data_IF_342567581795
#
_entry.id   IF_342567581795
#
_cell.length_a   1.000
_cell.length_b   1.000
_cell.length_c   1.000
_cell.angle_alpha   90.00
_cell.angle_beta   90.00
_cell.angle_gamma   90.00
#
_symmetry.space_group_name_H-M   'P 1'
#
loop_
_entity.id
_entity.type
_entity.pdbx_description
1 polymer ?
#
# COMPACT_ATOMS: atom_id res chain seq x y z
N UNK A 1 -21.03 -23.30 -77.10
CA UNK A 1 -21.87 -23.91 -76.86
C UNK A 1 -22.29 -23.87 -75.47
N UNK A 2 -23.21 -22.96 -74.95
CA UNK A 2 -23.41 -22.46 -73.55
C UNK A 2 -23.55 -23.80 -72.74
N UNK A 3 -23.22 -23.63 -71.44
CA UNK A 3 -23.93 -23.23 -70.42
C UNK A 3 -23.12 -22.40 -68.73
N UNK A 4 -23.91 -21.84 -68.31
CA UNK A 4 -23.51 -21.35 -66.98
C UNK A 4 -23.85 -22.09 -65.80
N UNK A 5 -23.09 -22.55 -64.70
CA UNK A 5 -23.89 -22.12 -63.46
C UNK A 5 -23.24 -21.23 -62.35
N UNK A 6 -23.35 -20.48 -61.97
CA UNK A 6 -22.83 -19.55 -61.24
C UNK A 6 -23.47 -20.01 -59.54
N UNK A 7 -22.63 -19.60 -58.33
CA UNK A 7 -22.79 -18.71 -57.67
C UNK A 7 -21.54 -18.64 -56.58
N UNK A 8 -21.19 -17.50 -55.92
CA UNK A 8 -20.96 -17.34 -54.37
C UNK A 8 -19.36 -16.09 -53.93
N UNK A 9 -19.93 -15.31 -54.14
CA UNK A 9 -19.36 -13.48 -53.39
C UNK A 9 -18.24 -13.64 -53.22
N UNK A 10 -17.70 -12.69 -53.76
CA UNK A 10 -16.79 -11.62 -53.44
C UNK A 10 -16.30 -11.20 -51.77
N UNK A 11 -14.87 -10.88 -51.87
CA UNK A 11 -14.26 -10.04 -51.10
C UNK A 11 -13.74 -10.47 -49.98
N UNK A 12 -12.41 -11.28 -49.77
CA UNK A 12 -11.48 -11.25 -48.51
C UNK A 12 -10.83 -9.75 -48.38
N UNK A 13 -10.72 -9.41 -47.21
CA UNK A 13 -9.95 -9.09 -46.46
C UNK A 13 -9.44 -7.67 -46.72
N UNK A 14 -9.14 -6.93 -45.95
CA UNK A 14 -8.87 -5.93 -45.86
C UNK A 14 -9.11 -4.64 -44.35
N UNK A 15 -9.16 -5.74 -43.18
CA UNK A 15 -9.42 -5.21 -41.54
C UNK A 15 -8.02 -5.36 -41.23
N UNK A 16 -7.60 -3.86 -41.35
CA UNK A 16 -6.08 -3.22 -40.47
C UNK A 16 -6.28 -3.24 -39.17
N UNK A 17 -5.77 -4.38 -38.77
CA UNK A 17 -5.84 -4.52 -37.03
C UNK A 17 -4.85 -4.12 -36.69
N UNK A 18 -4.51 -2.64 -36.42
CA UNK A 18 -4.18 -1.77 -35.19
C UNK A 18 -4.02 -2.46 -34.00
N UNK A 19 -3.27 -4.11 -33.63
CA UNK A 19 -2.93 -4.35 -32.95
C UNK A 19 -1.75 -3.60 -32.43
N UNK A 20 -1.55 -2.97 -31.33
CA UNK A 20 -1.05 -2.11 -30.63
C UNK A 20 -0.54 -3.61 -29.90
N UNK A 21 1.16 -3.15 -29.70
CA UNK A 21 1.63 -4.62 -28.75
C UNK A 21 1.06 -4.47 -27.17
N UNK A 22 0.83 -5.62 -26.38
CA UNK A 22 0.77 -5.61 -25.52
C UNK A 22 1.45 -4.63 -24.33
N UNK A 23 1.34 -3.43 -23.88
CA UNK A 23 1.94 -2.45 -23.19
C UNK A 23 2.52 -3.66 -21.92
N UNK A 24 3.80 -3.41 -21.76
CA UNK A 24 4.30 -4.51 -20.67
C UNK A 24 3.94 -3.90 -19.66
N UNK A 25 4.42 -4.68 -18.59
CA UNK A 25 3.46 -4.51 -17.05
C UNK A 25 4.64 -4.04 -16.85
N UNK A 26 5.41 -3.37 -17.22
CA UNK A 26 6.64 -2.25 -16.25
C UNK A 26 6.38 -1.16 -16.51
N UNK A 27 5.42 -0.25 -17.30
CA UNK A 27 4.85 0.87 -17.14
C UNK A 27 3.85 1.41 -16.13
N UNK A 28 3.27 0.77 -15.34
CA UNK A 28 2.26 0.72 -14.56
C UNK A 28 3.88 1.01 -13.34
N UNK A 29 4.80 0.34 -13.24
CA UNK A 29 5.50 0.45 -12.27
C UNK A 29 6.33 1.43 -12.29
N UNK A 30 6.27 2.82 -12.42
CA UNK A 30 6.78 4.04 -12.98
C UNK A 30 6.23 5.21 -12.48
N UNK A 31 4.81 5.00 -11.27
CA UNK A 31 3.76 5.72 -10.94
C UNK A 31 4.02 6.33 -9.81
N UNK A 32 4.83 7.19 -10.30
CA UNK A 32 4.32 8.22 -8.49
C UNK A 32 2.99 8.16 -7.69
N UNK A 33 3.24 8.24 -6.62
CA UNK A 33 1.94 7.49 -5.98
C UNK A 33 1.69 8.34 -3.90
N UNK A 34 1.03 9.16 -3.80
CA UNK A 34 1.13 9.37 -2.24
C UNK A 34 0.35 8.37 -1.95
N UNK A 35 0.87 7.78 -0.19
CA UNK A 35 0.68 6.42 -0.11
C UNK A 35 -0.12 7.25 1.63
N UNK A 36 0.59 8.36 2.09
CA UNK A 36 0.12 9.24 3.42
C UNK A 36 0.65 10.68 3.18
N UNK A 37 0.05 11.44 4.31
CA UNK A 37 0.29 12.22 4.54
C UNK A 37 -0.17 13.08 6.09
N UNK A 38 0.51 13.92 6.69
CA UNK A 38 0.42 14.58 7.51
C UNK A 38 0.65 15.79 7.91
N UNK A 39 -0.01 16.57 8.02
CA UNK A 39 0.11 18.48 8.83
C UNK A 39 0.96 18.06 10.36
N UNK A 40 2.25 18.70 10.44
CA UNK A 40 2.58 19.19 11.40
C UNK A 40 2.38 20.52 12.01
N UNK A 41 1.98 20.44 13.32
CA UNK A 41 2.16 21.95 13.84
C UNK A 41 3.00 21.57 14.83
N UNK A 42 3.93 22.95 15.53
CA UNK A 42 4.60 23.24 16.20
C UNK A 42 4.27 24.49 17.48
N UNK A 43 4.90 24.36 18.30
CA UNK A 43 4.57 25.75 19.63
C UNK A 43 5.33 26.42 19.16
N UNK A 44 4.73 27.71 18.78
CA UNK A 44 5.37 29.48 18.18
C UNK A 44 4.81 30.40 18.89
N UNK A 45 5.69 30.65 20.49
CA UNK A 45 5.11 31.72 21.28
C UNK A 45 3.86 31.41 22.03
N UNK A 46 3.67 29.93 21.85
CA UNK A 46 2.05 29.96 23.00
C UNK A 46 1.09 29.52 21.76
N UNK A 47 1.10 29.70 20.32
CA UNK A 47 0.12 29.17 19.50
C UNK A 47 0.29 28.15 18.54
N UNK A 48 0.02 27.35 18.18
CA UNK A 48 -0.04 25.83 17.53
C UNK A 48 0.16 26.58 16.05
N UNK A 49 1.28 26.64 14.99
CA UNK A 49 1.08 27.49 14.37
C UNK A 49 1.53 26.05 13.09
N UNK A 50 0.88 25.51 12.02
CA UNK A 50 1.26 24.60 10.94
C UNK A 50 2.99 25.01 10.57
N UNK A 51 3.63 24.33 10.56
CA UNK A 51 4.85 24.55 10.22
C UNK A 51 5.30 23.48 8.45
N UNK A 52 4.75 22.49 8.24
CA UNK A 52 4.72 21.47 7.31
C UNK A 52 3.67 20.46 7.10
N UNK A 53 3.63 19.96 6.35
CA UNK A 53 3.35 18.71 5.84
C UNK A 53 4.42 17.68 5.55
N UNK A 54 4.00 16.21 6.41
CA UNK A 54 4.55 15.13 6.03
C UNK A 54 4.19 14.41 4.90
N UNK A 55 4.83 13.60 4.23
CA UNK A 55 4.44 12.86 3.19
C UNK A 55 5.01 11.99 2.64
N UNK A 56 4.19 10.64 2.65
CA UNK A 56 4.85 9.51 2.37
C UNK A 56 4.48 9.29 0.89
N UNK A 57 5.21 8.83 -0.14
CA UNK A 57 5.31 8.76 -1.41
C UNK A 57 5.76 7.20 -2.24
N UNK A 58 5.41 6.60 -3.00
CA UNK A 58 6.40 5.76 -4.00
C UNK A 58 6.71 6.40 -5.14
N UNK A 59 7.52 6.08 -5.13
CA UNK A 59 8.31 6.05 -6.72
C UNK A 59 9.05 4.87 -7.14
N UNK A 60 8.12 4.58 -8.03
CA UNK A 60 9.41 3.02 -8.87
C UNK A 60 9.14 1.98 -7.73
N UNK A 61 10.06 1.29 -7.13
CA UNK A 61 10.12 0.24 -6.08
C UNK A 61 10.29 0.94 -4.49
N UNK A 62 10.58 2.31 -5.11
CA UNK A 62 10.85 2.67 -3.36
C UNK A 62 9.88 4.06 -2.79
N UNK A 63 9.79 3.63 -1.14
CA UNK A 63 8.74 4.73 -0.57
C UNK A 63 9.94 5.35 0.14
N UNK A 64 9.13 6.39 0.53
CA UNK A 64 10.37 7.80 0.41
C UNK A 64 9.09 8.31 1.65
N UNK A 65 10.07 9.09 2.69
CA UNK A 65 9.23 10.26 3.43
C UNK A 65 9.64 11.61 3.00
N UNK A 66 9.50 12.38 2.49
CA UNK A 66 9.74 13.69 2.41
C UNK A 66 8.70 15.11 3.52
N UNK A 67 9.09 16.27 3.05
CA UNK A 67 8.17 17.41 3.77
C UNK A 67 8.24 18.23 2.65
N UNK A 68 6.82 18.81 2.66
CA UNK A 68 6.09 20.38 1.96
C UNK A 68 5.90 21.20 2.70
N UNK A 69 6.62 22.24 2.57
CA UNK A 69 5.36 23.33 3.03
C UNK A 69 4.08 24.22 2.71
N UNK A 70 3.73 23.30 1.66
CA UNK A 70 2.44 24.25 1.11
C UNK A 70 1.38 22.72 1.95
N UNK A 71 -0.15 23.20 2.21
CA UNK A 71 -0.76 22.50 3.15
C UNK A 71 -1.63 21.07 2.45
N UNK A 72 -2.18 20.22 3.14
CA UNK A 72 -2.33 18.79 3.27
C UNK A 72 -3.84 19.15 1.46
N UNK A 73 -4.67 20.10 1.96
CA UNK A 73 -5.41 20.39 0.91
C UNK A 73 -4.84 20.70 -0.61
N UNK A 74 -3.71 21.66 -0.63
CA UNK A 74 -3.11 22.14 -2.04
C UNK A 74 -2.33 20.81 -2.63
N UNK A 75 -2.18 19.29 -1.58
CA UNK A 75 -1.43 18.80 -2.10
C UNK A 75 -1.72 17.80 -3.36
N UNK A 76 -3.05 17.78 -3.27
CA UNK A 76 -3.86 17.00 -4.40
C UNK A 76 -3.74 16.89 -5.72
N UNK A 77 -2.85 17.74 -6.10
CA UNK A 77 -2.33 17.91 -7.55
C UNK A 77 -0.80 17.91 -7.24
N UNK A 78 0.05 17.72 -6.69
CA UNK A 78 1.48 17.91 -6.17
C UNK A 78 2.34 17.11 -7.54
N UNK A 79 3.16 18.08 -7.80
CA UNK A 79 4.42 17.85 -8.24
C UNK A 79 5.69 17.35 -7.76
N UNK A 80 6.11 16.25 -7.59
CA UNK A 80 7.39 15.98 -6.81
C UNK A 80 8.59 16.60 -6.73
N UNK A 81 8.59 17.94 -7.72
CA UNK A 81 9.27 19.14 -7.31
C UNK A 81 9.26 19.98 -6.03
N UNK A 82 7.74 20.13 -5.37
CA UNK A 82 7.38 20.52 -4.13
C UNK A 82 7.85 20.00 -3.37
N UNK A 83 8.21 18.57 -3.26
CA UNK A 83 8.52 17.79 -2.00
C UNK A 83 10.09 18.43 -1.92
N UNK A 84 10.15 18.68 -0.47
CA UNK A 84 11.55 19.08 0.05
C UNK A 84 12.15 17.88 0.90
N UNK A 85 13.87 17.53 0.53
CA UNK A 85 14.07 16.45 1.88
C UNK A 85 13.39 15.25 1.84
N UNK A 86 13.92 14.44 0.48
CA UNK A 86 13.55 13.27 0.54
C UNK A 86 14.90 11.77 1.23
N UNK A 87 14.50 11.22 2.58
CA UNK A 87 14.56 9.83 2.80
C UNK A 87 14.02 8.95 2.32
N UNK A 88 14.52 7.67 2.36
CA UNK A 88 14.03 6.63 1.39
C UNK A 88 14.03 6.07 2.87
N UNK A 89 12.92 5.04 2.57
CA UNK A 89 12.49 4.31 4.42
C UNK A 89 13.00 2.99 3.45
N UNK A 90 14.04 2.35 4.58
CA UNK A 90 14.09 1.00 4.26
C UNK A 90 12.94 -0.14 4.55
N UNK A 91 13.11 -1.15 3.28
CA UNK A 91 12.10 -2.21 3.79
C UNK A 91 12.30 -2.73 5.06
N UNK A 92 13.25 -2.61 5.49
CA UNK A 92 13.71 -3.62 6.71
C UNK A 92 13.15 -2.54 7.77
N UNK A 93 13.16 -1.32 7.64
CA UNK A 93 12.26 -0.51 9.19
C UNK A 93 10.65 -0.68 9.22
N UNK A 94 10.00 -0.81 7.91
CA UNK A 94 8.91 -1.61 8.33
C UNK A 94 8.01 -3.11 7.63
N UNK A 95 8.97 -3.72 7.42
CA UNK A 95 8.55 -5.01 6.78
C UNK A 95 9.23 -6.05 7.20
N UNK A 96 9.31 -6.38 8.45
CA UNK A 96 9.84 -7.38 8.70
C UNK A 96 10.30 -8.25 8.65
N UNK A 97 11.30 -9.55 8.81
CA UNK A 97 11.49 -11.10 8.66
C UNK A 97 10.15 -11.51 9.59
N UNK A 98 10.14 -12.37 8.39
CA UNK A 98 8.64 -13.35 8.60
C UNK A 98 9.36 -14.47 9.58
N UNK A 99 8.80 -14.64 10.65
CA UNK A 99 8.67 -15.84 11.79
C UNK A 99 7.97 -17.47 11.54
N UNK A 100 8.71 -18.21 11.29
CA UNK A 100 7.49 -19.54 10.87
C UNK A 100 6.71 -19.77 12.06
N UNK A 101 6.74 -19.50 13.27
CA UNK A 101 5.83 -19.33 14.11
C UNK A 101 4.80 -19.06 14.38
N UNK A 102 4.63 -17.96 13.16
CA UNK A 102 3.34 -16.76 12.95
C UNK A 102 2.74 -17.64 11.75
N UNK A 103 1.40 -17.33 12.11
CA UNK A 103 0.26 -17.51 10.85
C UNK A 103 0.58 -16.81 10.18
N UNK A 104 0.86 -17.61 8.77
CA UNK A 104 0.55 -17.05 7.46
C UNK A 104 -0.75 -17.05 7.15
N UNK A 105 -1.30 -15.23 6.78
CA UNK A 105 -2.98 -15.70 5.92
C UNK A 105 -2.81 -16.45 4.94
N UNK A 106 -4.45 -16.62 4.49
CA UNK A 106 -5.10 -17.37 3.55
C UNK A 106 -4.40 -16.50 1.98
N UNK A 107 -4.55 -16.92 0.80
CA UNK A 107 -4.25 -16.32 -0.46
C UNK A 107 -4.91 -17.50 -1.15
N UNK A 108 -5.99 -16.72 -1.90
CA UNK A 108 -6.84 -15.46 -1.37
C UNK A 108 -6.98 -15.08 -0.63
N UNK A 109 -7.38 -14.14 -0.05
CA UNK A 109 -8.11 -13.03 0.88
C UNK A 109 -9.49 -13.17 1.37
N UNK A 110 -10.07 -14.12 2.28
CA UNK A 110 -11.84 -13.41 2.49
C UNK A 110 -12.41 -12.27 1.72
N UNK A 111 -13.00 -12.02 1.36
CA UNK A 111 -14.01 -10.69 0.64
C UNK A 111 -14.43 -9.83 1.81
N UNK A 112 -14.25 -10.22 3.21
CA UNK A 112 -14.72 -9.69 4.68
C UNK A 112 -13.24 -9.42 5.39
N UNK A 113 -12.22 -9.39 4.92
CA UNK A 113 -11.25 -9.17 5.25
C UNK A 113 -10.48 -7.65 5.06
N UNK A 114 -9.87 -7.35 6.13
CA UNK A 114 -9.25 -5.95 6.29
C UNK A 114 -7.78 -6.23 6.44
N UNK A 115 -6.97 -5.41 5.55
CA UNK A 115 -5.29 -5.64 6.01
C UNK A 115 -4.98 -4.28 6.39
N UNK A 116 -4.04 -4.39 8.19
CA UNK A 116 -3.35 -3.14 8.31
C UNK A 116 -2.29 -3.17 8.04
N UNK A 117 -2.28 -1.96 7.56
CA UNK A 117 -0.43 -1.13 7.10
C UNK A 117 -0.70 -0.41 8.19
N UNK A 118 1.09 -0.51 8.44
CA UNK A 118 1.87 0.38 9.57
C UNK A 118 2.01 1.69 8.93
N UNK A 119 1.47 2.52 9.49
CA UNK A 119 1.80 4.05 9.25
C UNK A 119 3.09 4.37 8.99
N UNK A 120 3.56 4.60 7.61
CA UNK A 120 4.91 4.92 7.35
C UNK A 120 5.25 6.42 7.89
N UNK A 121 4.49 7.35 7.92
CA UNK A 121 4.66 8.80 8.28
C UNK A 121 5.21 9.35 9.88
N UNK A 122 5.45 7.60 10.21
CA UNK A 122 6.29 8.28 11.84
C UNK A 122 7.36 7.88 11.45
N UNK A 123 8.07 7.61 9.98
CA UNK A 123 9.53 7.15 9.77
C UNK A 123 10.49 8.82 9.53
N UNK A 124 10.17 9.51 10.81
CA UNK A 124 10.56 10.94 10.26
C UNK A 124 12.18 10.89 11.02
N UNK A 125 12.77 9.95 10.33
CA UNK A 125 14.16 10.94 10.02
C UNK A 125 14.79 12.27 9.64
N UNK A 126 13.59 13.00 9.55
CA UNK A 126 13.92 14.42 8.74
C UNK A 126 14.17 15.09 10.08
N UNK A 127 12.98 14.63 11.37
CA UNK A 127 13.38 15.67 12.58
C UNK A 127 13.85 14.83 13.46
N UNK A 128 13.67 13.44 13.61
CA UNK A 128 14.68 12.89 14.83
C UNK A 128 15.55 12.30 14.22
N UNK A 129 16.09 12.33 13.04
CA UNK A 129 17.28 11.83 12.83
C UNK A 129 18.29 10.55 13.10
N UNK A 130 19.05 10.06 13.38
CA UNK A 130 18.99 8.56 13.53
C UNK A 130 18.32 7.94 14.66
N UNK A 131 17.92 8.57 15.47
CA UNK A 131 16.80 8.05 16.56
C UNK A 131 16.23 6.57 16.01
N UNK A 132 15.61 5.44 16.60
CA UNK A 132 15.36 4.57 16.03
C UNK A 132 13.50 4.25 15.73
N UNK A 133 13.39 4.48 14.22
CA UNK A 133 11.90 4.40 14.28
C UNK A 133 11.51 3.07 14.17
N UNK A 134 11.10 2.53 15.27
CA UNK A 134 10.71 1.09 15.32
C UNK A 134 9.34 0.79 15.12
N UNK A 135 9.05 0.92 13.46
CA UNK A 135 7.73 0.29 12.62
C UNK A 135 7.81 -1.21 12.67
N UNK A 136 8.92 -1.70 12.58
CA UNK A 136 9.08 -3.14 11.98
C UNK A 136 8.99 -4.00 13.75
N UNK A 137 9.61 -3.62 14.69
CA UNK A 137 9.22 -4.36 15.73
C UNK A 137 7.62 -4.05 16.51
N UNK A 138 7.03 -2.95 16.36
CA UNK A 138 5.77 -2.89 16.50
C UNK A 138 4.66 -3.62 15.86
N UNK A 139 4.97 -3.73 14.36
CA UNK A 139 4.76 -4.90 13.63
C UNK A 139 4.37 -6.62 14.29
N UNK A 140 6.03 -6.70 14.79
CA UNK A 140 6.21 -7.80 15.31
C UNK A 140 5.51 -7.96 16.92
N UNK A 141 5.56 -7.29 17.25
CA UNK A 141 4.72 -6.82 18.69
C UNK A 141 3.45 -6.66 18.48
N UNK A 142 2.84 -6.56 17.67
CA UNK A 142 1.02 -6.45 17.46
C UNK A 142 0.96 -7.74 16.27
N UNK A 143 1.27 -8.51 15.92
CA UNK A 143 1.48 -9.90 15.33
C UNK A 143 1.79 -10.93 16.52
N UNK A 144 2.52 -10.60 17.74
CA UNK A 144 2.68 -11.65 18.74
C UNK A 144 0.88 -11.33 19.58
N UNK A 145 0.95 -10.47 19.42
CA UNK A 145 -0.57 -10.16 20.57
C UNK A 145 -1.45 -10.91 19.72
N UNK A 146 -1.46 -10.43 18.50
CA UNK A 146 -2.87 -10.95 17.47
C UNK A 146 -2.52 -13.04 17.40
N UNK A 147 -1.28 -13.57 17.58
CA UNK A 147 -1.02 -14.95 17.89
C UNK A 147 -1.86 -15.67 19.60
N UNK A 148 -1.48 -14.84 20.04
CA UNK A 148 -2.19 -14.87 21.41
C UNK A 148 -3.56 -15.06 21.46
N UNK A 149 -3.87 -13.65 21.19
CA UNK A 149 -5.39 -13.61 20.89
C UNK A 149 -6.08 -14.78 20.29
N UNK A 150 -5.72 -15.03 18.87
CA UNK A 150 -6.26 -15.98 18.09
C UNK A 150 -6.75 -17.53 19.50
N UNK A 151 -5.68 -17.46 20.02
CA UNK A 151 -5.77 -18.74 20.92
C UNK A 151 -6.49 -19.16 21.65
N UNK A 152 -7.08 -17.23 22.43
CA UNK A 152 -8.82 -17.39 22.72
C UNK A 152 -9.69 -16.14 22.46
N UNK A 153 -10.13 -16.77 21.27
CA UNK A 153 -10.91 -15.61 20.05
C UNK A 153 -12.12 -15.33 20.90
N UNK A 154 -12.64 -14.32 21.22
CA UNK A 154 -14.08 -13.65 21.78
C UNK A 154 -14.14 -12.85 20.84
N UNK A 155 -15.68 -13.13 20.61
CA UNK A 155 -16.94 -12.34 19.66
C UNK A 155 -16.64 -11.36 19.78
N UNK A 156 -16.63 -10.23 20.28
CA UNK A 156 -16.38 -8.54 20.21
C UNK A 156 -14.99 -7.90 20.21
N UNK A 157 -14.12 -9.30 19.73
CA UNK A 157 -12.33 -9.02 19.45
C UNK A 157 -12.07 -9.20 18.38
N UNK A 158 -11.95 -8.43 17.79
CA UNK A 158 -10.97 -8.66 16.12
C UNK A 158 -10.67 -10.16 15.63
N UNK A 159 -10.77 -11.40 15.15
CA UNK A 159 -10.68 -12.67 14.35
C UNK A 159 -9.29 -12.36 13.69
N UNK A 160 -7.91 -12.53 13.98
CA UNK A 160 -6.50 -12.70 13.31
C UNK A 160 -6.83 -13.80 12.80
N UNK A 161 -6.50 -13.47 10.86
CA UNK A 161 -6.44 -14.30 9.94
C UNK A 161 -4.85 -14.83 9.25
N UNK A 162 -3.94 -13.87 9.85
CA UNK A 162 -2.32 -14.34 9.92
C UNK A 162 -1.70 -12.88 9.24
N UNK A 163 -0.74 -13.24 8.63
CA UNK A 163 0.32 -12.09 8.02
C UNK A 163 0.63 -12.34 6.98
N UNK A 164 0.79 -11.37 5.88
CA UNK A 164 0.94 -11.65 4.19
C UNK A 164 2.63 -11.35 4.38
N UNK A 165 3.31 -12.70 3.41
CA UNK A 165 4.85 -12.68 3.67
C UNK A 165 5.07 -12.91 2.38
N UNK A 166 5.78 -11.96 1.75
CA UNK A 166 6.56 -11.72 0.40
C UNK A 166 7.84 -11.57 0.47
N UNK A 167 8.92 -12.41 -0.06
CA UNK A 167 10.50 -12.31 -0.24
C UNK A 167 10.47 -12.65 1.71
N UNK A 168 10.07 -13.46 2.21
CA UNK A 168 10.04 -14.14 3.41
C UNK A 168 9.77 -12.44 4.76
N UNK A 169 9.55 -11.17 4.16
CA UNK A 169 9.04 -10.39 5.06
C UNK A 169 7.58 -10.06 4.92
N UNK A 170 7.49 -9.72 6.39
CA UNK A 170 6.17 -9.56 6.43
C UNK A 170 5.65 -8.21 5.59
N UNK A 171 4.43 -8.08 4.78
CA UNK A 171 4.41 -6.62 4.53
C UNK A 171 3.27 -5.80 4.88
N UNK A 172 2.23 -6.65 5.73
CA UNK A 172 1.04 -6.00 6.01
C UNK A 172 0.27 -6.96 7.09
N UNK A 173 -0.30 -6.19 8.52
CA UNK A 173 -0.77 -6.72 9.07
C UNK A 173 -2.75 -7.07 9.00
N UNK A 174 -2.93 -8.74 9.34
CA UNK A 174 -4.61 -8.53 9.11
C UNK A 174 -4.97 -8.80 10.28
N UNK A 175 -6.01 -7.58 9.80
CA UNK A 175 -7.39 -7.56 11.50
C UNK A 175 -8.44 -7.58 10.62
N UNK A 176 -9.31 -8.72 10.61
CA UNK A 176 -10.14 -8.87 10.92
C UNK A 176 -12.05 -9.01 10.09
N UNK A 177 -12.58 -9.96 10.33
CA UNK A 177 -13.58 -10.30 10.32
C UNK A 177 -14.59 -10.00 11.53
N UNK A 178 -15.24 -8.91 12.00
CA UNK A 178 -16.40 -8.69 12.50
C UNK A 178 -17.30 -9.94 12.66
N UNK A 179 -17.70 -10.76 13.66
CA UNK A 179 -18.82 -11.36 13.90
C UNK A 179 -19.96 -10.57 14.29
N UNK A 180 -20.86 -10.04 13.09
CA UNK A 180 -22.06 -9.65 13.40
C UNK A 180 -22.84 -10.49 14.01
N UNK A 181 -23.38 -10.58 15.52
CA UNK A 181 -24.34 -11.00 16.15
C UNK A 181 -25.70 -10.71 14.88
N UNK A 182 -25.83 -12.28 14.83
CA UNK A 182 -27.16 -13.09 13.98
C UNK A 182 -28.20 -12.11 15.31
N UNK A 183 -28.76 -11.27 14.68
CA UNK A 183 -30.74 -10.91 15.35
C UNK A 183 -31.01 -12.40 14.80
N UNK A 184 -31.57 -13.12 15.67
CA UNK A 184 -32.48 -14.53 15.39
C UNK A 184 -34.31 -13.37 15.68
#
# INVERSE_FOLDING_TARGET
MDVEVEYGSSNELHASANTSPPIAPDLLARRFEILDKSEAFEDVDGEFKFTKTLVVYRDGKNIYHAVSKARSSELSNLSINQLTTKVVIPVTAYSPLFVPTFTQAPDPLPLNAYVKKPSLISYDRIHYGLLEDNIADNVLAEIQVCELLKQNSHPNIARYLGCQVLDGRILHEKKVQYNSPRCQ
#
